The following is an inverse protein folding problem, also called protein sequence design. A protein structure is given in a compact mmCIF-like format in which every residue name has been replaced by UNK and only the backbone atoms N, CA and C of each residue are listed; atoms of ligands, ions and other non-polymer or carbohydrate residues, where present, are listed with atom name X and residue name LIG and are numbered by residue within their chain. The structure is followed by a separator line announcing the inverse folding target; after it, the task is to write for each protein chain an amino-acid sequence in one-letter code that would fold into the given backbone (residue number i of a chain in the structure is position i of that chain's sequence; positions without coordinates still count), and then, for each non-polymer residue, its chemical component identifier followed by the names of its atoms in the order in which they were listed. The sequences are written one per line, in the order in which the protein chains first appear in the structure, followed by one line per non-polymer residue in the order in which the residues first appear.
data_IF_479490009779
#
_entry.id   IF_479490009779
#
_cell.length_a   1.000
_cell.length_b   1.000
_cell.length_c   1.000
_cell.angle_alpha   90.00
_cell.angle_beta   90.00
_cell.angle_gamma   90.00
#
_symmetry.space_group_name_H-M   'P 1'
#
loop_
_entity.id
_entity.type
_entity.pdbx_description
1 polymer ?
#
# COMPACT_ATOMS: atom_id res chain seq x y z
N UNK A 1 6.08 -10.78 3.58
CA UNK A 1 7.68 -10.89 3.06
C UNK A 1 7.54 -10.49 1.78
N UNK A 2 7.01 -10.84 0.92
CA UNK A 2 7.19 -10.77 -0.65
C UNK A 2 7.18 -9.32 -0.66
N UNK A 3 5.76 -8.71 -0.49
CA UNK A 3 6.01 -7.15 -1.13
C UNK A 3 7.15 -6.05 -0.18
N UNK A 4 7.22 -6.25 0.95
CA UNK A 4 8.18 -5.47 1.72
C UNK A 4 9.76 -5.63 0.74
N UNK A 5 10.52 -6.66 0.37
CA UNK A 5 11.28 -6.61 -0.22
C UNK A 5 11.19 -5.90 -1.71
N UNK A 6 10.22 -6.13 -2.25
CA UNK A 6 9.61 -5.73 -4.04
C UNK A 6 9.76 -4.28 -3.37
N UNK A 7 8.81 -4.17 -2.80
CA UNK A 7 9.01 -2.65 -1.84
C UNK A 7 10.40 -1.44 -1.93
N UNK A 8 11.59 -2.51 -1.25
CA UNK A 8 12.62 -2.18 -1.38
C UNK A 8 13.24 -2.49 -2.57
N UNK A 9 13.51 -2.91 -3.22
CA UNK A 9 14.16 -3.22 -4.47
C UNK A 9 13.47 -2.16 -5.62
N UNK A 10 12.41 -1.56 -5.42
CA UNK A 10 11.78 -0.61 -6.14
C UNK A 10 12.55 0.74 -5.84
N UNK A 11 12.43 1.07 -4.84
CA UNK A 11 13.13 2.15 -4.11
C UNK A 11 14.55 2.29 -3.98
N UNK A 12 15.10 0.85 -4.12
CA UNK A 12 16.44 1.22 -4.43
C UNK A 12 16.73 1.41 -6.10
N UNK A 13 15.94 1.00 -7.01
CA UNK A 13 16.53 0.56 -8.66
C UNK A 13 16.14 2.10 -9.13
N UNK A 14 14.78 2.67 -8.39
CA UNK A 14 14.22 3.63 -8.96
C UNK A 14 13.76 4.87 -7.83
N UNK A 15 14.34 5.90 -7.06
CA UNK A 15 14.11 6.39 -6.04
C UNK A 15 13.20 7.28 -6.48
N UNK A 16 13.12 7.63 -7.65
CA UNK A 16 11.68 9.20 -8.14
C UNK A 16 10.59 8.12 -8.05
N UNK A 17 10.55 6.90 -7.62
CA UNK A 17 9.13 6.56 -7.66
C UNK A 17 8.51 5.88 -9.00
N UNK A 18 8.87 6.00 -9.89
CA UNK A 18 7.69 5.54 -11.13
C UNK A 18 8.36 3.98 -11.54
N UNK A 19 8.58 3.32 -10.54
CA UNK A 19 8.75 1.68 -10.56
C UNK A 19 8.06 1.60 -9.28
N UNK A 20 6.95 0.69 -9.65
CA UNK A 20 5.89 0.05 -8.67
C UNK A 20 6.07 -1.36 -8.12
N UNK A 21 6.18 -1.57 -6.87
CA UNK A 21 6.31 -3.07 -6.46
C UNK A 21 5.31 -3.73 -6.92
N UNK A 22 5.81 -5.07 -7.08
CA UNK A 22 4.21 -6.48 -6.99
C UNK A 22 4.02 -6.63 -5.36
N UNK A 23 2.83 -6.67 -5.36
CA UNK A 23 2.25 -7.03 -4.09
C UNK A 23 2.16 -8.53 -3.27
N UNK A 24 1.94 -9.12 -4.27
CA UNK A 24 1.45 -10.60 -4.06
C UNK A 24 2.53 -11.41 -5.43
N UNK A 25 3.35 -12.43 -4.42
CA UNK A 25 4.43 -13.86 -5.57
C UNK A 25 2.76 -14.57 -6.14
N UNK A 26 1.86 -14.69 -6.15
CA UNK A 26 0.96 -15.24 -6.73
C UNK A 26 0.49 -14.87 -7.94
N UNK A 27 0.24 -13.27 -8.11
CA UNK A 27 -0.64 -12.79 -8.71
C UNK A 27 0.60 -12.02 -9.96
N UNK A 28 1.64 -12.14 -9.45
CA UNK A 28 2.78 -11.56 -10.53
C UNK A 28 3.08 -11.60 -11.97
N UNK A 29 2.57 -12.38 -12.28
CA UNK A 29 2.19 -13.28 -13.44
C UNK A 29 1.26 -12.13 -14.65
N UNK A 30 0.17 -11.62 -13.93
CA UNK A 30 -0.51 -10.97 -14.58
C UNK A 30 -0.27 -8.91 -14.36
N UNK A 31 1.47 -9.18 -14.08
CA UNK A 31 2.43 -7.85 -13.94
C UNK A 31 3.07 -7.70 -14.95
N UNK A 32 3.25 -9.14 -15.65
CA UNK A 32 4.16 -8.76 -16.95
C UNK A 32 4.20 -7.77 -18.23
N UNK A 33 4.98 -7.68 -18.76
CA UNK A 33 4.81 -6.36 -20.07
C UNK A 33 3.18 -6.79 -20.86
N UNK A 34 3.02 -5.39 -21.23
CA UNK A 34 1.56 -5.71 -21.86
C UNK A 34 0.52 -6.02 -21.03
N UNK A 35 0.42 -6.85 -20.06
CA UNK A 35 -0.75 -6.78 -19.38
C UNK A 35 -1.50 -5.72 -18.84
N UNK A 36 -2.68 -5.64 -18.95
CA UNK A 36 -3.42 -4.17 -18.30
C UNK A 36 -3.47 -3.90 -16.79
N UNK A 37 -3.77 -3.02 -16.54
CA UNK A 37 -4.21 -2.65 -14.67
C UNK A 37 -4.38 -1.57 -14.55
N UNK A 38 -5.72 -1.51 -13.68
CA UNK A 38 -6.40 -0.41 -12.91
C UNK A 38 -5.81 0.58 -12.22
N UNK A 39 -5.79 2.07 -11.97
CA UNK A 39 -5.38 2.34 -10.74
C UNK A 39 -6.23 2.43 -9.61
N UNK A 40 -5.98 2.13 -8.56
CA UNK A 40 -6.97 2.79 -7.35
C UNK A 40 -7.00 4.06 -6.97
N UNK A 41 -8.15 4.54 -6.67
CA UNK A 41 -8.81 5.84 -6.24
C UNK A 41 -7.24 6.28 -5.50
N UNK A 42 -7.02 7.88 -5.94
CA UNK A 42 -5.58 7.79 -5.19
C UNK A 42 -6.82 8.57 -3.90
N UNK A 43 -5.60 8.50 -2.54
CA UNK A 43 -5.93 9.00 -1.13
C UNK A 43 -4.69 9.81 -0.53
N UNK A 44 -5.80 10.53 0.01
CA UNK A 44 -4.58 11.95 0.10
C UNK A 44 -3.42 11.27 1.19
N UNK A 45 -3.43 10.46 1.39
CA UNK A 45 -2.11 10.09 2.31
C UNK A 45 -0.98 9.01 1.65
N UNK A 46 -1.60 8.54 0.55
CA UNK A 46 -0.98 7.24 -0.13
C UNK A 46 0.17 8.11 -1.19
N UNK A 47 1.47 7.82 -0.71
CA UNK A 47 2.67 8.44 -1.34
C UNK A 47 2.88 7.96 -3.18
N UNK A 48 1.81 6.88 -3.09
CA UNK A 48 2.19 6.27 -4.37
C UNK A 48 1.23 5.40 -4.62
N UNK A 49 0.15 5.76 -6.23
CA UNK A 49 -1.15 4.94 -6.58
C UNK A 49 -0.60 3.77 -6.30
N UNK A 50 -1.88 3.12 -6.46
CA UNK A 50 -1.80 1.54 -6.02
C UNK A 50 -2.56 1.05 -7.34
N UNK A 51 -2.42 0.06 -7.77
CA UNK A 51 -3.08 -0.36 -8.93
C UNK A 51 -3.60 -1.94 -8.63
N UNK A 52 -4.76 -2.28 -9.43
CA UNK A 52 -5.53 -3.86 -9.73
C UNK A 52 -5.36 -4.48 -10.88
N UNK A 53 -4.89 -5.63 -10.83
CA UNK A 53 -4.67 -6.62 -11.81
C UNK A 53 -6.38 -6.47 -12.26
N UNK A 54 -6.38 -6.78 -14.01
CA UNK A 54 -6.97 -6.72 -14.41
C UNK A 54 -7.67 -8.30 -15.08
N UNK A 55 -6.60 -8.53 -15.18
CA UNK A 55 -6.72 -10.29 -16.08
C UNK A 55 -6.48 -10.14 -17.08
N UNK A 56 -6.45 -8.96 -17.97
CA UNK A 56 -6.73 -8.82 -19.68
C UNK A 56 -5.17 -8.05 -19.68
N UNK A 57 -4.54 -9.02 -20.98
CA UNK A 57 -3.81 -8.20 -22.07
C UNK A 57 -4.07 -7.03 -22.77
N UNK A 58 -3.59 -6.60 -23.66
CA UNK A 58 -3.62 -5.45 -24.27
C UNK A 58 -4.22 -6.41 -25.46
N UNK A 59 -3.82 -7.40 -26.13
CA UNK A 59 -4.04 -8.20 -27.26
C UNK A 59 -5.73 -8.53 -26.88
N UNK A 60 -5.72 -9.09 -25.65
CA UNK A 60 -7.26 -9.59 -25.87
C UNK A 60 -8.62 -8.55 -25.77
N UNK A 61 -8.16 -6.94 -25.80
CA UNK A 61 -9.16 -5.80 -25.95
C UNK A 61 -9.38 -5.23 -27.16
N UNK A 62 -8.07 -5.95 -27.69
CA UNK A 62 -8.24 -5.79 -29.37
C UNK A 62 -9.27 -6.52 -30.30
N UNK A 63 -9.66 -5.77 -31.56
CA UNK A 63 -9.97 -6.18 -32.63
C UNK A 63 -9.28 -6.83 -33.27
N UNK A 64 -9.17 -8.93 -33.60
CA UNK A 64 -8.71 -9.52 -34.25
C UNK A 64 -8.26 -9.11 -35.60
N UNK A 65 -6.96 -8.93 -35.90
CA UNK A 65 -6.14 -8.64 -37.25
C UNK A 65 -6.84 -9.58 -38.14
N UNK A 66 -6.65 -8.55 -39.79
CA UNK A 66 -7.18 -9.29 -41.38
C UNK A 66 -6.37 -10.55 -41.28
N UNK A 67 -5.34 -11.00 -41.04
CA UNK A 67 -5.11 -12.31 -41.29
C UNK A 67 -5.07 -13.62 -40.12
N UNK A 68 -6.06 -13.45 -39.14
CA UNK A 68 -5.94 -14.08 -37.99
C UNK A 68 -6.58 -15.73 -38.48
N UNK A 69 -5.49 -16.43 -39.08
CA UNK A 69 -5.33 -18.01 -38.91
C UNK A 69 -4.71 -18.22 -37.57
N UNK A 70 -4.56 -18.43 -36.60
CA UNK A 70 -4.59 -18.93 -34.96
C UNK A 70 -3.08 -18.39 -34.99
N UNK A 71 -3.14 -17.51 -33.84
CA UNK A 71 -2.73 -17.22 -33.19
C UNK A 71 -2.31 -16.67 -31.70
N UNK A 72 -3.11 -17.70 -30.68
CA UNK A 72 -3.07 -17.63 -29.33
C UNK A 72 -1.54 -17.71 -28.53
N UNK A 73 -0.49 -18.01 -29.78
CA UNK A 73 0.92 -17.94 -29.24
C UNK A 73 2.17 -17.37 -29.97
N UNK A 74 1.23 -16.67 -31.26
CA UNK A 74 2.64 -15.91 -31.62
C UNK A 74 2.65 -14.23 -32.12
N UNK A 75 1.50 -14.01 -31.31
CA UNK A 75 1.21 -12.37 -31.31
C UNK A 75 2.24 -11.39 -29.83
N UNK A 76 2.57 -12.86 -28.79
CA UNK A 76 3.72 -13.12 -28.02
C UNK A 76 5.49 -12.77 -28.54
N UNK A 77 5.32 -13.01 -30.41
CA UNK A 77 6.47 -13.15 -31.12
C UNK A 77 7.00 -11.89 -31.60
N UNK A 78 5.84 -11.25 -31.81
CA UNK A 78 6.30 -10.10 -32.79
C UNK A 78 6.50 -8.90 -32.37
N UNK A 79 6.58 -8.81 -31.01
CA UNK A 79 6.56 -7.78 -29.86
C UNK A 79 7.65 -8.15 -29.34
N UNK A 80 8.68 -8.27 -29.19
CA UNK A 80 10.07 -8.07 -29.24
C UNK A 80 10.35 -7.44 -27.56
N UNK A 81 10.32 -8.16 -26.33
CA UNK A 81 10.70 -7.48 -25.14
C UNK A 81 12.31 -7.95 -25.07
N UNK A 82 12.94 -6.38 -24.90
CA UNK A 82 14.13 -6.58 -25.12
C UNK A 82 14.68 -7.24 -23.30
N UNK A 83 15.06 -7.99 -23.35
CA UNK A 83 15.89 -8.16 -22.19
C UNK A 83 17.40 -7.44 -21.67
N UNK A 84 17.31 -6.28 -20.91
CA UNK A 84 17.88 -5.25 -21.39
C UNK A 84 18.84 -5.75 -19.55
N UNK A 85 19.91 -6.56 -19.50
CA UNK A 85 20.71 -7.27 -18.67
C UNK A 85 21.10 -5.37 -17.71
N UNK A 86 20.61 -5.33 -17.28
CA UNK A 86 20.94 -3.85 -15.75
C UNK A 86 21.53 -4.73 -14.52
N UNK A 87 22.93 -5.28 -15.21
CA UNK A 87 23.75 -5.17 -13.72
C UNK A 87 23.46 -6.68 -12.63
N UNK A 88 23.93 -6.77 -11.77
CA UNK A 88 23.96 -7.16 -10.50
C UNK A 88 23.81 -6.06 -9.82
N UNK A 89 22.46 -6.50 -9.28
CA UNK A 89 22.32 -5.71 -7.99
C UNK A 89 22.44 -6.51 -6.72
N UNK A 90 23.18 -6.26 -6.32
CA UNK A 90 23.93 -6.89 -4.67
C UNK A 90 22.44 -6.02 -3.71
N UNK A 91 21.22 -6.68 -3.90
CA UNK A 91 20.76 -6.08 -2.69
C UNK A 91 21.06 -6.59 -1.66
N UNK A 92 21.78 -6.40 -0.76
CA UNK A 92 21.81 -6.72 0.61
C UNK A 92 20.92 -5.94 1.58
N UNK A 93 19.75 -6.24 1.85
CA UNK A 93 18.98 -5.58 2.73
C UNK A 93 18.78 -5.21 4.18
N UNK A 94 20.01 -4.83 4.20
CA UNK A 94 20.43 -4.27 5.62
C UNK A 94 19.74 -3.29 5.83
N UNK A 95 18.85 -2.98 7.46
CA UNK A 95 18.22 -1.39 7.69
C UNK A 95 19.25 -0.88 8.07
N UNK A 96 18.80 0.06 8.20
CA UNK A 96 20.14 1.29 8.49
C UNK A 96 20.43 1.18 9.66
N UNK A 97 21.51 0.58 10.09
CA UNK A 97 22.16 0.53 11.57
C UNK A 97 22.67 1.71 12.57
N UNK A 98 22.07 3.52 11.52
CA UNK A 98 22.26 4.57 12.14
C UNK A 98 20.81 5.22 12.58
N UNK A 99 20.24 4.17 13.89
CA UNK A 99 19.41 5.10 14.92
C UNK A 99 19.68 4.50 16.04
N UNK A 100 20.75 4.05 16.52
CA UNK A 100 21.12 3.62 17.94
C UNK A 100 21.61 4.77 18.55
N UNK A 101 20.55 5.23 19.28
CA UNK A 101 20.77 6.43 20.62
C UNK A 101 19.30 6.08 21.49
N UNK A 102 18.56 5.07 21.61
CA UNK A 102 18.05 5.24 22.80
C UNK A 102 17.73 3.67 23.13
N UNK A 103 17.99 3.20 24.27
CA UNK A 103 17.88 1.43 24.81
C UNK A 103 16.66 0.97 24.55
N UNK A 104 16.05 1.07 23.70
CA UNK A 104 15.31 -0.16 23.80
C UNK A 104 15.52 -1.24 22.86
N UNK A 105 15.18 -2.46 23.32
CA UNK A 105 15.69 -3.79 22.79
C UNK A 105 14.42 -3.71 22.18
N UNK A 106 14.18 -3.47 21.09
CA UNK A 106 13.06 -3.36 20.03
C UNK A 106 13.69 -5.00 19.36
N UNK A 107 12.45 -6.15 19.06
CA UNK A 107 12.43 -6.73 18.33
C UNK A 107 12.65 -6.45 17.07
N UNK A 108 13.57 -6.54 16.25
CA UNK A 108 14.04 -6.30 14.89
C UNK A 108 13.81 -7.64 13.87
N UNK A 109 12.50 -7.18 13.17
CA UNK A 109 12.23 -8.69 12.10
C UNK A 109 13.53 -8.43 11.09
N UNK A 110 14.45 -9.75 11.22
CA UNK A 110 15.77 -9.71 10.56
C UNK A 110 15.59 -10.58 9.29
N UNK A 111 15.53 -9.67 7.50
CA UNK A 111 15.86 -10.44 6.84
C UNK A 111 17.15 -10.77 6.41
N UNK A 112 17.30 -12.05 6.05
CA UNK A 112 18.61 -12.34 5.66
C UNK A 112 17.97 -12.31 4.15
N UNK A 113 18.49 -12.32 3.58
CA UNK A 113 18.35 -12.08 2.00
C UNK A 113 19.63 -11.37 1.52
N UNK A 114 20.12 -12.59 0.80
CA UNK A 114 21.74 -12.82 0.44
C UNK A 114 22.22 -11.83 -0.54
N UNK A 115 21.44 -11.55 -1.61
CA UNK A 115 21.07 -10.86 -2.65
C UNK A 115 19.75 -11.21 -4.03
N UNK A 116 19.40 -10.43 -4.74
CA UNK A 116 18.52 -10.86 -5.55
C UNK A 116 19.08 -10.12 -6.93
N UNK A 117 19.12 -11.09 -8.25
CA UNK A 117 19.82 -10.88 -9.41
C UNK A 117 18.20 -10.51 -10.18
N UNK A 118 18.50 -9.27 -10.46
CA UNK A 118 17.39 -8.52 -11.55
C UNK A 118 17.43 -8.45 -12.92
N UNK A 119 16.70 -8.67 -13.88
CA UNK A 119 17.00 -7.95 -15.29
C UNK A 119 15.13 -7.36 -15.65
N UNK A 120 15.53 -6.73 -16.80
CA UNK A 120 14.60 -5.64 -17.09
C UNK A 120 14.09 -5.98 -18.67
N UNK A 121 12.59 -6.43 -18.28
CA UNK A 121 12.20 -7.31 -19.81
C UNK A 121 11.47 -5.22 -20.15
N UNK A 122 10.87 -4.94 -21.09
CA UNK A 122 11.04 -3.81 -21.69
C UNK A 122 10.12 -3.71 -23.12
N UNK A 123 9.00 -3.70 -23.72
CA UNK A 123 8.65 -3.32 -24.72
C UNK A 123 9.05 -2.27 -26.09
N UNK A 124 9.61 -2.86 -26.50
CA UNK A 124 9.74 -1.83 -27.61
C UNK A 124 8.78 -0.64 -28.24
N UNK A 125 9.56 0.41 -28.24
CA UNK A 125 8.52 1.61 -28.63
C UNK A 125 7.84 1.02 -30.19
N UNK A 126 8.78 0.51 -31.06
CA UNK A 126 8.69 0.47 -32.51
C UNK A 126 6.90 -0.67 -32.62
N UNK A 127 7.43 -1.78 -31.55
CA UNK A 127 6.33 -2.87 -31.90
C UNK A 127 4.90 -2.19 -31.53
N UNK A 128 4.80 -1.20 -30.49
CA UNK A 128 3.92 -0.94 -29.90
C UNK A 128 2.91 0.37 -31.24
N UNK A 129 4.16 0.74 -32.05
CA UNK A 129 3.54 1.82 -32.97
C UNK A 129 3.36 1.02 -33.84
N UNK A 130 3.40 0.11 -34.55
CA UNK A 130 3.18 -0.93 -35.51
C UNK A 130 2.07 -1.50 -34.85
N UNK A 131 1.63 -2.16 -33.52
CA UNK A 131 0.61 -2.90 -32.91
C UNK A 131 -1.08 -1.76 -33.06
N UNK A 132 -0.61 -0.40 -32.93
CA UNK A 132 -0.90 0.52 -33.06
C UNK A 132 -2.07 0.89 -34.42
N UNK A 133 -1.28 0.97 -35.38
CA UNK A 133 -1.42 1.14 -36.77
C UNK A 133 -2.13 0.01 -37.63
N UNK A 134 -2.40 -1.38 -36.80
CA UNK A 134 -2.88 -2.40 -36.98
C UNK A 134 -4.15 -2.80 -36.85
N UNK A 135 -4.01 -2.68 -35.28
CA UNK A 135 -5.17 -3.13 -34.59
C UNK A 135 -6.06 -2.07 -33.95
N UNK A 136 -7.08 -2.14 -33.70
CA UNK A 136 -8.21 -1.13 -32.85
C UNK A 136 -9.01 -1.78 -31.87
N UNK A 137 -9.30 -0.75 -31.04
CA UNK A 137 -9.93 -1.26 -29.79
C UNK A 137 -11.22 -1.90 -30.06
N UNK A 138 -11.21 -3.31 -29.24
CA UNK A 138 -12.85 -3.66 -29.28
C UNK A 138 -13.33 -3.14 -28.44
N UNK A 139 -14.32 -1.77 -29.00
CA UNK A 139 -15.14 -1.35 -28.44
C UNK A 139 -16.39 -1.26 -27.41
N UNK A 140 -16.56 -3.06 -28.33
CA UNK A 140 -17.58 -4.30 -27.53
C UNK A 140 -17.49 -4.73 -26.97
N UNK A 141 -16.58 -5.27 -26.16
CA UNK A 141 -15.91 -5.78 -25.44
C UNK A 141 -16.72 -5.48 -23.86
N UNK A 142 -16.87 -6.05 -23.14
CA UNK A 142 -17.79 -6.12 -21.75
C UNK A 142 -16.91 -5.38 -20.93
N UNK A 143 -15.59 -5.49 -20.65
CA UNK A 143 -14.65 -4.75 -20.17
C UNK A 143 -14.35 -3.35 -19.91
N UNK A 144 -14.45 -2.87 -21.67
CA UNK A 144 -13.92 -2.05 -22.15
C UNK A 144 -15.23 -1.28 -21.74
N UNK A 145 -16.86 -1.54 -21.81
CA UNK A 145 -17.92 -1.03 -21.87
C UNK A 145 -17.92 -0.55 -20.16
N UNK A 146 -17.69 -1.09 -19.68
CA UNK A 146 -18.12 -1.26 -18.15
C UNK A 146 -16.87 -0.13 -17.68
N UNK A 147 -15.44 -0.31 -17.80
CA UNK A 147 -14.59 0.97 -17.88
C UNK A 147 -15.29 2.66 -18.12
N UNK A 148 -15.64 2.40 -19.20
CA UNK A 148 -16.04 3.85 -20.06
C UNK A 148 -17.15 4.14 -19.27
N UNK A 149 -18.09 3.38 -18.82
CA UNK A 149 -19.47 3.74 -17.95
C UNK A 149 -19.21 4.50 -16.59
N UNK A 150 -17.71 3.71 -15.37
CA UNK A 150 -17.06 4.11 -14.76
C UNK A 150 -16.23 5.06 -14.75
N UNK A 151 -15.89 5.50 -15.95
CA UNK A 151 -14.60 6.51 -15.92
C UNK A 151 -13.91 6.33 -15.15
N UNK A 152 -13.46 4.83 -15.20
CA UNK A 152 -12.28 4.76 -14.93
C UNK A 152 -10.65 4.21 -16.02
N UNK A 153 -9.88 5.12 -15.17
CA UNK A 153 -8.57 5.22 -16.06
C UNK A 153 -7.80 3.45 -16.41
N UNK A 154 -7.46 2.90 -17.55
CA UNK A 154 -6.96 2.14 -17.76
C UNK A 154 -5.20 1.83 -17.99
N UNK A 155 -3.97 1.44 -18.18
CA UNK A 155 -2.60 1.49 -18.00
C UNK A 155 -2.45 0.24 -18.34
N UNK A 156 -1.18 0.35 -19.63
CA UNK A 156 -0.63 -1.06 -19.72
C UNK A 156 0.72 -1.19 -19.09
N UNK A 157 1.11 -2.09 -18.41
CA UNK A 157 2.60 -2.07 -18.35
C UNK A 157 3.76 -2.56 -19.16
N UNK A 158 4.52 -1.35 -19.03
CA UNK A 158 5.35 -0.94 -20.40
C UNK A 158 6.61 -2.10 -20.10
N UNK A 159 7.08 -1.75 -18.82
CA UNK A 159 8.45 -2.88 -18.39
C UNK A 159 7.72 -3.52 -17.26
N UNK A 160 8.82 -4.24 -16.76
CA UNK A 160 8.77 -4.99 -16.06
C UNK A 160 10.21 -5.75 -15.41
N UNK A 161 10.54 -5.35 -13.73
CA UNK A 161 11.68 -5.99 -13.19
C UNK A 161 11.41 -7.18 -12.58
N UNK A 162 12.52 -8.18 -13.61
CA UNK A 162 12.42 -9.74 -13.33
C UNK A 162 13.31 -10.47 -12.65
N UNK A 163 13.28 -11.17 -11.85
CA UNK A 163 14.16 -12.48 -11.17
C UNK A 163 15.19 -13.10 -12.24
N UNK A 164 16.23 -12.83 -12.56
CA UNK A 164 17.03 -13.33 -13.30
C UNK A 164 17.15 -14.67 -12.49
N UNK A 165 17.49 -15.39 -11.62
CA UNK A 165 17.01 -16.51 -11.53
C UNK A 165 16.33 -16.86 -9.69
N UNK A 166 16.52 -18.46 -9.55
CA UNK A 166 15.43 -18.40 -8.74
C UNK A 166 15.85 -18.31 -7.23
N UNK A 167 15.69 -17.29 -6.31
CA UNK A 167 15.98 -17.00 -5.02
C UNK A 167 15.32 -17.25 -3.61
N UNK A 168 15.90 -17.62 -2.55
CA UNK A 168 15.53 -18.26 -1.54
C UNK A 168 15.11 -16.84 -0.50
N UNK A 169 14.44 -16.58 -0.07
CA UNK A 169 14.16 -15.23 1.17
C UNK A 169 14.11 -16.13 2.54
N UNK A 170 14.55 -15.84 3.46
CA UNK A 170 14.82 -16.36 5.10
C UNK A 170 14.29 -15.23 5.84
N UNK A 171 12.70 -15.10 6.58
CA UNK A 171 12.55 -14.38 7.54
C UNK A 171 13.07 -15.11 8.48
N UNK A 172 13.49 -14.28 10.03
CA UNK A 172 13.77 -15.11 11.27
C UNK A 172 12.66 -13.71 11.86
N UNK A 173 11.68 -13.86 12.53
CA UNK A 173 11.21 -13.03 13.87
C UNK A 173 11.50 -13.46 15.05
N UNK A 174 12.36 -13.01 16.05
CA UNK A 174 13.16 -13.43 17.29
C UNK A 174 11.38 -12.85 18.25
N UNK A 175 10.71 -13.03 18.78
CA UNK A 175 9.74 -12.36 20.02
C UNK A 175 9.99 -12.04 20.53
N UNK A 176 11.87 -11.20 21.32
CA UNK A 176 12.38 -11.07 22.16
C UNK A 176 12.37 -9.76 22.27
N UNK A 177 11.38 -9.17 22.77
CA UNK A 177 11.59 -7.75 23.51
C UNK A 177 10.65 -7.60 24.85
N UNK A 178 10.58 -7.09 26.05
CA UNK A 178 9.73 -6.61 27.28
C UNK A 178 8.31 -5.93 26.59
N UNK A 179 8.52 -5.17 25.35
CA UNK A 179 7.58 -4.47 25.19
C UNK A 179 6.50 -5.17 23.91
N UNK A 180 7.12 -5.79 23.30
CA UNK A 180 6.28 -6.26 22.28
C UNK A 180 5.06 -7.67 23.44
N UNK A 181 5.96 -8.08 25.13
CA UNK A 181 5.53 -8.71 25.36
C UNK A 181 4.37 -8.55 26.40
N UNK A 182 4.49 -7.42 26.66
CA UNK A 182 3.95 -6.24 27.78
C UNK A 182 2.31 -5.80 26.17
N UNK A 183 2.55 -6.13 25.39
CA UNK A 183 1.75 -5.79 24.20
C UNK A 183 0.75 -7.30 23.84
N UNK A 184 1.15 -8.41 23.68
CA UNK A 184 0.79 -9.90 23.30
C UNK A 184 -0.18 -9.91 24.87
N UNK A 185 0.74 -9.49 25.87
CA UNK A 185 0.23 -10.15 27.07
C UNK A 185 -1.53 -9.17 27.60
N UNK A 186 -1.14 -7.85 27.06
CA UNK A 186 -2.17 -7.05 27.22
C UNK A 186 -3.43 -7.22 25.87
N UNK A 187 -3.35 -7.51 25.34
CA UNK A 187 -4.33 -7.72 24.22
C UNK A 187 -4.58 -9.40 24.18
N UNK A 188 -4.03 -10.13 24.94
CA UNK A 188 -4.51 -11.66 25.26
C UNK A 188 -4.24 -12.29 23.79
N UNK A 189 -2.86 -11.76 23.27
CA UNK A 189 -2.67 -12.20 21.41
C UNK A 189 -1.89 -13.51 21.85
N UNK A 190 -2.49 -14.61 20.97
CA UNK A 190 -1.83 -15.96 20.77
C UNK A 190 -0.53 -15.83 20.51
N UNK A 191 -0.22 -14.76 19.19
CA UNK A 191 1.20 -14.65 18.82
C UNK A 191 1.72 -15.39 17.97
N UNK A 192 2.53 -15.01 17.12
CA UNK A 192 3.55 -16.26 16.36
C UNK A 192 4.54 -16.71 16.60
N UNK A 193 4.73 -17.48 17.35
CA UNK A 193 5.68 -18.33 17.87
C UNK A 193 6.82 -18.08 17.03
N UNK A 194 7.90 -17.44 17.14
CA UNK A 194 9.12 -17.17 16.41
C UNK A 194 9.04 -18.20 15.18
N UNK A 195 8.88 -17.33 14.20
CA UNK A 195 8.53 -18.37 12.95
C UNK A 195 9.83 -17.84 12.03
N UNK A 196 10.20 -19.18 11.64
CA UNK A 196 11.18 -18.90 10.58
C UNK A 196 10.54 -19.51 9.09
N UNK A 197 10.11 -18.18 8.49
CA UNK A 197 9.41 -18.12 6.84
C UNK A 197 10.54 -18.01 5.93
N UNK A 198 10.43 -19.31 4.82
CA UNK A 198 10.79 -19.01 3.54
C UNK A 198 9.80 -18.71 2.44
N UNK A 199 10.28 -17.84 1.66
CA UNK A 199 9.49 -17.83 0.40
C UNK A 199 10.77 -18.16 -0.42
N UNK A 200 9.93 -18.67 -1.69
CA UNK A 200 11.22 -18.78 -3.10
C UNK A 200 10.76 -18.27 -4.16
N UNK A 201 11.44 -17.12 -4.31
CA UNK A 201 11.29 -16.17 -6.10
C UNK A 201 11.51 -17.48 -7.03
N UNK A 202 10.88 -17.50 -8.04
CA UNK A 202 11.09 -17.91 -9.37
C UNK A 202 12.31 -16.93 -10.00
N UNK A 203 12.75 -17.92 -10.73
CA UNK A 203 12.93 -17.44 -12.01
C UNK A 203 12.15 -16.54 -12.70
N UNK A 204 12.15 -15.19 -13.34
CA UNK A 204 11.53 -15.03 -14.55
C UNK A 204 10.16 -14.06 -13.22
N UNK A 205 10.68 -14.10 -12.18
CA UNK A 205 8.91 -13.48 -11.57
C UNK A 205 9.34 -11.88 -12.07
N UNK A 206 8.05 -11.56 -11.88
CA UNK A 206 7.82 -10.32 -12.04
C UNK A 206 7.75 -9.36 -9.96
N UNK A 207 8.95 -8.53 -10.28
CA UNK A 207 9.37 -7.82 -8.40
C UNK A 207 9.02 -6.82 -8.60
N UNK A 208 9.17 -5.99 -9.77
CA UNK A 208 8.35 -4.57 -9.91
C UNK A 208 7.78 -3.78 -11.33
N UNK A 209 7.36 -3.44 -11.75
CA UNK A 209 6.56 -2.86 -12.87
C UNK A 209 6.34 -1.32 -13.11
N UNK A 210 6.54 -0.75 -14.40
CA UNK A 210 6.43 0.79 -14.67
C UNK A 210 4.89 0.16 -15.73
N UNK A 211 4.19 1.27 -15.64
CA UNK A 211 3.06 1.94 -16.79
C UNK A 211 3.35 3.04 -17.24
N UNK A 212 2.11 3.03 -18.20
CA UNK A 212 2.16 4.33 -19.81
C UNK A 212 0.67 3.72 -19.47
N UNK A 213 -0.23 5.35 -19.52
CA UNK A 213 -1.77 5.28 -19.50
C UNK A 213 -2.03 4.87 -20.77
N UNK A 214 -3.24 4.61 -21.14
CA UNK A 214 -3.80 3.88 -22.81
C UNK A 214 -4.60 5.33 -22.87
N UNK A 215 -4.50 5.82 -23.93
CA UNK A 215 -5.52 6.70 -24.22
C UNK A 215 -6.25 5.70 -25.61
N UNK A 216 -7.66 6.01 -25.32
CA UNK A 216 -8.60 5.67 -26.32
C UNK A 216 -9.37 6.86 -27.12
N UNK A 217 -9.33 7.02 -28.74
CA UNK A 217 -10.46 7.54 -29.08
C UNK A 217 -10.94 7.09 -29.64
N UNK A 218 -12.52 7.18 -29.81
CA UNK A 218 -13.44 6.23 -30.60
C UNK A 218 -12.85 4.53 -31.15
N UNK A 219 -12.11 4.32 -31.43
CA UNK A 219 -11.70 3.04 -32.34
C UNK A 219 -9.80 2.89 -32.11
N UNK A 220 -9.28 3.95 -32.35
CA UNK A 220 -7.86 3.91 -32.27
C UNK A 220 -7.47 4.36 -30.70
N UNK A 221 -6.24 4.25 -30.63
CA UNK A 221 -5.85 3.95 -29.36
C UNK A 221 -3.94 4.00 -29.49
N UNK A 222 -3.79 4.85 -28.29
CA UNK A 222 -2.30 5.14 -28.52
C UNK A 222 -1.78 4.98 -26.57
N UNK A 223 -0.17 5.39 -26.42
CA UNK A 223 0.14 5.09 -25.10
C UNK A 223 0.63 6.74 -24.96
N UNK A 224 0.03 7.06 -23.80
CA UNK A 224 0.61 8.21 -23.25
C UNK A 224 1.81 8.67 -22.10
N UNK A 225 2.90 9.78 -22.66
CA UNK A 225 3.89 9.87 -22.01
C UNK A 225 3.58 10.46 -20.59
N UNK A 226 1.99 11.46 -20.74
CA UNK A 226 2.02 11.63 -19.88
C UNK A 226 1.17 11.20 -18.59
N UNK A 227 1.20 10.72 -17.09
CA UNK A 227 0.98 9.93 -16.18
C UNK A 227 -0.86 10.41 -16.00
N UNK A 228 -1.13 11.63 -15.86
CA UNK A 228 -2.49 12.11 -15.55
C UNK A 228 -3.44 11.99 -17.02
N UNK A 229 -3.03 11.34 -18.26
CA UNK A 229 -3.89 11.51 -19.45
C UNK A 229 -4.80 10.86 -19.04
N UNK A 230 -6.47 10.96 -19.59
CA UNK A 230 -7.32 10.35 -19.29
C UNK A 230 -7.39 9.42 -19.96
N UNK A 231 -8.08 7.94 -20.15
CA UNK A 231 -8.13 6.74 -20.91
C UNK A 231 -9.18 7.03 -21.61
N UNK A 232 -10.58 7.78 -21.76
CA UNK A 232 -11.36 7.84 -22.59
C UNK A 232 -11.08 9.52 -22.82
N UNK A 233 -10.68 9.81 -23.85
CA UNK A 233 -10.63 11.15 -24.12
C UNK A 233 -11.84 12.31 -24.41
N UNK A 234 -12.95 11.50 -25.19
CA UNK A 234 -14.18 12.40 -25.80
C UNK A 234 -15.19 12.29 -24.76
N UNK A 235 -14.77 11.69 -23.16
CA UNK A 235 -15.80 11.86 -22.51
C UNK A 235 -16.07 12.42 -21.53
N UNK A 236 -14.97 13.71 -21.17
CA UNK A 236 -14.61 14.89 -20.68
C UNK A 236 -13.98 14.20 -19.37
N UNK A 237 -13.86 15.16 -18.51
CA UNK A 237 -12.59 14.61 -17.16
C UNK A 237 -13.53 13.66 -16.45
N UNK A 238 -12.29 12.49 -16.22
CA UNK A 238 -12.51 11.16 -15.32
C UNK A 238 -12.82 11.14 -13.87
N UNK A 239 -13.68 10.12 -13.53
CA UNK A 239 -13.89 10.42 -11.70
C UNK A 239 -12.56 10.60 -10.86
N UNK A 240 -11.45 10.36 -11.74
CA UNK A 240 -9.89 10.89 -10.53
C UNK A 240 -9.52 12.48 -10.73
N UNK A 241 -10.66 12.86 -11.81
CA UNK A 241 -9.87 14.39 -11.91
C UNK A 241 -10.57 15.32 -10.99
N UNK A 242 -11.28 14.63 -10.02
CA UNK A 242 -11.46 15.65 -8.49
C UNK A 242 -10.85 15.93 -7.58
N UNK A 243 -9.93 15.01 -7.76
CA UNK A 243 -8.65 14.90 -6.65
C UNK A 243 -7.09 15.92 -6.55
N UNK A 244 -7.98 17.28 -6.42
CA UNK A 244 -7.64 18.33 -6.10
C UNK A 244 -6.43 18.18 -4.47
N UNK A 245 -5.15 18.06 -4.49
CA UNK A 245 -4.13 18.13 -3.60
C UNK A 245 -4.53 19.07 -2.47
N UNK A 246 -5.85 20.20 -2.94
CA UNK A 246 -5.88 21.71 -2.29
C UNK A 246 -6.71 21.29 -0.95
N UNK A 247 -7.07 19.68 -0.50
CA UNK A 247 -7.79 19.92 0.69
C UNK A 247 -7.32 20.35 2.05
N UNK A 248 -5.95 20.08 1.61
CA UNK A 248 -5.29 20.02 3.04
C UNK A 248 -5.49 19.32 4.39
N UNK A 249 -5.39 19.61 5.34
CA UNK A 249 -5.78 18.48 6.56
C UNK A 249 -7.41 18.72 6.74
N UNK A 250 -7.83 19.79 6.20
CA UNK A 250 -9.51 19.54 6.05
C UNK A 250 -10.12 18.74 5.39
N UNK A 251 -9.02 18.62 3.95
CA UNK A 251 -9.94 17.45 2.76
C UNK A 251 -9.53 16.02 3.58
N UNK A 252 -8.54 16.33 4.11
CA UNK A 252 -8.41 14.63 4.48
C UNK A 252 -8.77 14.19 5.59
N UNK A 253 -9.39 15.60 7.07
CA UNK A 253 -10.19 14.46 7.75
C UNK A 253 -11.85 14.62 7.02
N UNK A 254 -12.17 15.09 6.23
CA UNK A 254 -13.72 14.74 5.55
C UNK A 254 -13.73 13.27 5.19
N UNK A 255 -12.05 12.86 3.98
CA UNK A 255 -12.01 11.77 3.98
C UNK A 255 -12.10 10.87 4.86
N UNK A 256 -11.34 10.95 5.83
CA UNK A 256 -11.64 9.80 6.75
C UNK A 256 -12.82 9.93 7.53
N UNK A 257 -13.52 11.11 7.90
CA UNK A 257 -14.80 10.77 8.65
C UNK A 257 -15.91 9.67 7.50
N UNK A 258 -15.54 10.35 6.18
CA UNK A 258 -16.25 9.68 5.25
C UNK A 258 -15.80 8.03 5.28
N UNK A 259 -14.97 7.41 5.15
CA UNK A 259 -14.25 6.52 4.90
C UNK A 259 -14.43 5.43 6.43
N UNK A 260 -14.51 6.23 7.31
CA UNK A 260 -14.68 5.36 8.65
C UNK A 260 -16.17 5.44 9.19
N UNK A 261 -16.76 6.33 8.28
CA UNK A 261 -18.10 6.05 9.06
C UNK A 261 -19.15 4.75 9.68
N UNK A 262 -18.89 3.78 8.85
CA UNK A 262 -19.18 2.60 9.71
C UNK A 262 -18.89 2.20 10.92
N UNK A 263 -17.52 2.19 10.86
CA UNK A 263 -16.58 1.98 12.41
C UNK A 263 -16.90 2.91 13.67
N UNK A 264 -17.68 3.75 13.29
CA UNK A 264 -17.99 5.00 14.50
C UNK A 264 -19.15 4.44 15.17
N UNK A 265 -20.42 3.62 13.85
CA UNK A 265 -21.67 3.07 14.63
C UNK A 265 -21.30 1.88 15.15
N UNK A 266 -20.28 0.80 15.22
CA UNK A 266 -20.25 -0.31 16.20
C UNK A 266 -19.75 -0.38 17.41
N UNK A 267 -20.84 -1.36 17.65
CA UNK A 267 -20.68 -1.38 19.38
C UNK A 267 -19.43 -1.76 20.05
N UNK A 268 -19.77 -1.32 21.68
CA UNK A 268 -18.14 -1.55 22.13
C UNK A 268 -17.50 -3.07 21.91
N UNK A 269 -18.43 -3.84 22.15
CA UNK A 269 -17.93 -5.28 21.99
C UNK A 269 -17.25 -5.81 20.88
N UNK A 270 -17.99 -4.83 19.71
CA UNK A 270 -17.17 -5.06 17.86
C UNK A 270 -16.13 -4.17 18.08
N UNK A 271 -16.06 -2.94 18.58
CA UNK A 271 -15.02 -2.50 18.82
C UNK A 271 -13.65 -2.93 19.04
N UNK A 272 -14.04 -3.58 20.22
CA UNK A 272 -13.20 -3.90 21.41
C UNK A 272 -11.99 -5.33 20.31
N UNK A 273 -13.64 -6.34 19.86
CA UNK A 273 -12.82 -7.58 18.88
C UNK A 273 -11.76 -6.64 17.79
N UNK A 274 -12.13 -5.82 16.98
CA UNK A 274 -11.67 -5.29 16.34
C UNK A 274 -10.09 -4.83 16.30
N UNK A 275 -10.09 -3.66 17.69
CA UNK A 275 -8.55 -3.17 17.93
C UNK A 275 -7.98 -4.61 18.21
N UNK A 276 -8.18 -5.30 18.87
CA UNK A 276 -7.55 -6.62 19.12
C UNK A 276 -7.13 -7.37 17.61
N UNK A 277 -7.69 -7.41 16.88
CA UNK A 277 -7.20 -8.04 15.76
C UNK A 277 -6.36 -7.56 15.31
N UNK A 278 -7.04 -5.58 14.99
CA UNK A 278 -6.26 -4.60 14.17
C UNK A 278 -4.56 -4.72 14.57
N UNK A 279 -4.43 -4.30 16.55
CA UNK A 279 -3.31 -4.77 17.59
C UNK A 279 -2.35 -5.48 16.75
N UNK A 280 -3.30 -6.92 16.40
CA UNK A 280 -2.17 -7.99 15.97
C UNK A 280 -2.05 -7.47 14.97
N UNK A 281 -2.70 -7.15 14.19
CA UNK A 281 -1.56 -7.10 12.35
C UNK A 281 -0.52 -6.15 12.57
N UNK A 282 -0.81 -4.90 13.64
CA UNK A 282 0.05 -4.10 13.63
C UNK A 282 1.55 -4.25 14.11
N UNK A 283 1.23 -5.70 14.94
CA UNK A 283 3.04 -5.82 15.47
C UNK A 283 3.08 -6.95 14.74
N UNK A 284 2.23 -7.16 13.71
CA UNK A 284 2.72 -8.66 12.45
C UNK A 284 2.56 -8.62 11.39
N UNK A 285 3.44 -7.69 10.46
CA UNK A 285 3.71 -7.29 9.09
C UNK A 285 3.30 -8.09 8.19
N UNK A 286 3.48 -9.57 8.50
CA UNK A 286 2.86 -10.59 7.27
C UNK A 286 1.15 -10.66 7.70
N UNK A 287 0.93 -10.75 9.12
CA UNK A 287 -0.82 -10.17 9.04
C UNK A 287 -1.76 -9.70 8.32
N UNK A 288 -0.84 -8.02 8.29
CA UNK A 288 -1.02 -7.23 7.48
C UNK A 288 -1.28 -7.35 6.13
N UNK A 289 -0.58 -7.97 5.52
CA UNK A 289 -0.48 -8.22 4.27
C UNK A 289 -1.37 -8.82 3.96
N UNK A 290 -1.57 -10.07 5.00
CA UNK A 290 -2.40 -11.38 4.57
C UNK A 290 -4.08 -10.62 4.55
N UNK A 291 -4.37 -9.92 5.65
CA UNK A 291 -5.63 -9.56 5.90
C UNK A 291 -5.96 -8.41 4.70
N UNK A 292 -4.72 -7.68 4.32
CA UNK A 292 -5.23 -6.44 3.25
C UNK A 292 -5.68 -7.68 2.16
N UNK A 293 -5.03 -8.27 1.53
CA UNK A 293 -4.81 -8.92 0.06
C UNK A 293 -6.31 -9.40 0.20
N UNK A 294 -6.37 -10.40 1.25
CA UNK A 294 -7.99 -11.01 1.25
C UNK A 294 -9.33 -9.56 1.37
N UNK A 295 -9.17 -8.92 1.47
CA UNK A 295 -10.00 -7.64 1.54
C UNK A 295 -10.18 -7.12 0.35
N UNK A 296 -9.15 -6.91 -0.02
CA UNK A 296 -8.66 -6.76 -1.90
C UNK A 296 -9.73 -7.23 -2.67
N UNK A 297 -9.36 -8.89 -2.55
CA UNK A 297 -10.19 -9.72 -3.19
C UNK A 297 -11.80 -9.54 -3.03
N UNK A 298 -11.76 -9.48 -2.14
CA UNK A 298 -13.54 -9.13 -1.23
C UNK A 298 -14.10 -8.10 -1.86
N UNK A 299 -13.51 -7.15 -2.06
CA UNK A 299 -13.51 -5.75 -3.04
C UNK A 299 -14.18 -6.17 -4.51
N UNK A 300 -12.96 -6.85 -5.21
CA UNK A 300 -13.20 -7.45 -6.37
C UNK A 300 -14.09 -8.21 -6.89
N UNK A 301 -14.25 -9.34 -5.76
CA UNK A 301 -15.29 -10.57 -6.32
C UNK A 301 -16.20 -10.66 -4.69
N UNK A 302 -16.46 -10.48 -4.39
CA UNK A 302 -17.23 -11.08 -2.83
C UNK A 302 -18.11 -12.75 -2.88
N UNK A 303 -18.06 -12.73 -4.14
CA UNK A 303 -19.06 -14.28 -4.26
C UNK A 303 -17.88 -15.29 -4.38
N UNK A 304 -16.34 -15.02 -4.61
CA UNK A 304 -15.46 -16.25 -4.52
C UNK A 304 -14.52 -15.83 -3.69
N UNK A 305 -14.57 -14.88 -2.95
CA UNK A 305 -13.38 -14.62 -1.47
C UNK A 305 -14.01 -15.19 -0.34
N UNK A 306 -13.59 -16.13 0.01
CA UNK A 306 -13.23 -17.10 1.20
C UNK A 306 -11.92 -15.82 2.75
N UNK A 307 -13.35 -15.51 3.42
CA UNK A 307 -13.10 -14.65 4.81
C UNK A 307 -12.42 -15.42 5.74
N UNK A 308 -11.52 -16.47 5.52
CA UNK A 308 -10.72 -17.10 6.71
C UNK A 308 -9.30 -16.99 6.98
N UNK A 309 -9.21 -17.26 8.63
CA UNK A 309 -7.66 -17.08 8.65
C UNK A 309 -6.80 -18.31 9.58
N UNK A 310 -5.66 -19.38 9.45
CA UNK A 310 -5.59 -19.79 10.35
C UNK A 310 -4.86 -19.28 11.42
N UNK A 311 -4.64 -17.96 11.44
CA UNK A 311 -4.47 -17.18 12.72
C UNK A 311 -5.44 -16.98 13.52
N UNK A 312 -5.97 -17.12 14.46
CA UNK A 312 -6.69 -16.97 15.80
C UNK A 312 -7.01 -15.74 16.57
N UNK A 313 -5.87 -14.62 16.00
CA UNK A 313 -6.25 -13.15 16.26
C UNK A 313 -6.75 -12.44 15.18
N UNK A 314 -6.85 -13.30 14.00
CA UNK A 314 -7.98 -12.30 12.91
C UNK A 314 -9.28 -13.07 13.44
N UNK A 315 -9.39 -14.19 13.51
CA UNK A 315 -10.65 -15.01 13.77
C UNK A 315 -11.89 -14.19 13.95
N UNK A 316 -11.63 -13.15 14.98
CA UNK A 316 -13.18 -12.71 15.67
C UNK A 316 -13.45 -11.65 14.68
N UNK A 317 -12.09 -10.78 13.48
CA UNK A 317 -12.52 -9.79 12.88
C UNK A 317 -13.13 -10.11 11.39
N UNK A 318 -12.95 -11.43 11.24
CA UNK A 318 -13.10 -11.81 9.87
C UNK A 318 -14.35 -12.19 9.62
N UNK A 319 -15.01 -12.95 11.12
CA UNK A 319 -16.32 -13.63 11.54
C UNK A 319 -17.04 -12.52 11.18
N UNK A 320 -16.74 -11.26 11.83
CA UNK A 320 -17.98 -10.27 12.24
C UNK A 320 -17.71 -9.20 10.83
N UNK A 321 -17.38 -9.91 9.93
CA UNK A 321 -17.15 -9.02 8.09
C UNK A 321 -17.71 -9.34 7.28
N UNK A 322 -18.59 -10.67 7.76
CA UNK A 322 -19.43 -11.79 7.18
C UNK A 322 -20.86 -12.26 8.14
N UNK A 323 -22.13 -11.81 7.35
CA UNK A 323 -23.13 -12.53 7.98
C UNK A 323 -23.25 -14.24 8.10
N UNK A 324 -24.59 -14.82 9.30
CA UNK A 324 -24.51 -16.09 9.28
C UNK A 324 -24.55 -17.31 7.80
N UNK A 325 -25.04 -16.47 6.68
CA UNK A 325 -24.60 -17.11 5.30
C UNK A 325 -23.32 -16.84 4.89
N UNK A 326 -22.32 -16.51 5.43
CA UNK A 326 -21.44 -15.97 4.75
C UNK A 326 -20.93 -15.09 4.09
N UNK A 327 -22.12 -13.87 3.62
CA UNK A 327 -22.42 -12.58 3.03
C UNK A 327 -21.18 -11.88 3.33
N UNK A 328 -20.61 -11.10 2.62
CA UNK A 328 -19.37 -10.29 2.75
C UNK A 328 -20.05 -8.87 3.26
N UNK A 329 -20.12 -8.41 4.23
CA UNK A 329 -20.50 -6.96 5.08
C UNK A 329 -19.01 -5.86 4.07
N UNK A 330 -19.25 -5.04 2.73
CA UNK A 330 -18.21 -4.31 2.15
C UNK A 330 -18.40 -3.07 2.70
N UNK A 331 -19.62 -2.91 3.41
CA UNK A 331 -19.70 -1.15 3.94
C UNK A 331 -18.96 -1.31 4.97
N UNK A 332 -18.65 -2.56 6.04
CA UNK A 332 -17.71 -2.75 7.09
C UNK A 332 -15.99 -3.02 6.38
N UNK A 333 -15.88 -3.81 5.43
CA UNK A 333 -14.70 -4.22 4.63
C UNK A 333 -14.40 -2.89 4.11
N UNK A 334 -14.75 -2.17 3.71
CA UNK A 334 -14.54 -0.29 3.48
C UNK A 334 -13.65 0.05 4.17
N UNK A 335 -14.24 0.56 5.17
CA UNK A 335 -13.62 0.96 6.38
C UNK A 335 -12.10 0.22 6.70
N UNK A 336 -12.05 -1.22 7.22
CA UNK A 336 -10.96 -1.75 7.85
C UNK A 336 -9.69 -2.03 6.69
N UNK A 337 -10.15 -2.39 5.49
CA UNK A 337 -9.19 -2.13 4.64
C UNK A 337 -8.54 -0.92 4.49
N UNK A 338 -9.39 0.38 4.42
CA UNK A 338 -8.74 1.86 4.08
C UNK A 338 -8.27 1.65 5.68
N UNK A 339 -8.19 1.65 6.40
CA UNK A 339 -7.20 1.44 8.03
C UNK A 339 -5.71 0.31 7.49
N UNK A 340 -5.96 -0.92 6.87
CA UNK A 340 -4.55 -1.16 6.89
C UNK A 340 -3.87 -0.83 5.88
N UNK A 341 -4.41 -0.20 4.70
CA UNK A 341 -3.79 0.41 3.80
C UNK A 341 -2.93 1.76 4.54
N UNK A 342 -3.63 2.62 4.98
CA UNK A 342 -2.68 3.37 6.17
C UNK A 342 -1.61 2.47 7.02
N UNK A 343 -2.03 1.84 7.40
CA UNK A 343 -0.74 0.86 8.42
C UNK A 343 0.10 0.64 7.22
N UNK A 344 -0.20 0.28 6.25
CA UNK A 344 1.12 -0.60 5.02
C UNK A 344 1.72 0.60 4.78
N UNK A 345 1.66 2.01 4.66
CA UNK A 345 2.45 3.39 4.28
C UNK A 345 3.03 3.50 5.57
N UNK A 346 2.98 3.46 6.53
CA UNK A 346 4.13 2.99 8.00
C UNK A 346 4.81 2.14 8.05
N UNK A 347 6.48 2.64 8.62
CA UNK A 347 7.00 1.73 9.07
C UNK A 347 7.51 0.80 10.34
N UNK A 348 7.67 -0.84 10.26
CA UNK A 348 7.61 -1.47 11.46
C UNK A 348 7.84 -1.08 12.23
N UNK A 349 8.88 0.40 12.92
CA UNK A 349 9.36 0.75 13.79
C UNK A 349 7.87 1.96 14.30
N UNK A 350 7.38 2.63 13.36
CA UNK A 350 6.68 3.14 13.67
C UNK A 350 4.91 2.35 14.01
N UNK A 351 4.81 1.31 13.08
CA UNK A 351 3.75 0.48 13.67
C UNK A 351 4.04 0.00 15.38
N UNK A 352 5.25 -0.40 15.47
CA UNK A 352 5.65 -0.83 16.89
C UNK A 352 5.16 0.23 17.82
N UNK A 353 5.79 1.27 17.95
CA UNK A 353 5.54 2.55 18.58
C UNK A 353 3.79 2.31 18.77
N UNK A 354 2.85 2.64 17.23
CA UNK A 354 1.68 2.57 17.10
C UNK A 354 0.87 1.46 18.28
N UNK A 355 1.49 0.06 18.48
CA UNK A 355 0.67 -0.64 19.43
C UNK A 355 0.85 -0.22 21.08
N UNK A 356 2.19 0.04 20.93
CA UNK A 356 2.67 1.01 22.22
C UNK A 356 1.41 1.63 22.83
N UNK A 357 1.48 2.77 22.12
CA UNK A 357 0.26 3.78 21.97
C UNK A 357 -1.21 3.26 22.59
N UNK A 358 -1.38 2.47 21.65
CA UNK A 358 -3.04 1.88 22.08
C UNK A 358 -3.12 1.08 23.67
N UNK A 359 -1.56 0.33 23.60
CA UNK A 359 -1.52 0.02 25.24
C UNK A 359 -2.01 0.86 26.23
N UNK A 360 -1.01 1.92 25.94
CA UNK A 360 -1.27 3.08 27.26
C UNK A 360 -2.24 4.21 26.73
N UNK A 361 -2.56 3.94 25.62
CA UNK A 361 -4.25 4.60 25.45
C UNK A 361 -4.09 6.02 25.50
N UNK A 362 -3.06 6.54 24.64
CA UNK A 362 -2.22 8.06 24.12
C UNK A 362 -3.09 8.20 23.21
N UNK A 363 -3.99 7.14 22.39
CA UNK A 363 -3.90 7.49 20.28
C UNK A 363 -5.00 8.81 20.86
N UNK A 364 -5.82 9.27 21.72
CA UNK A 364 -6.36 10.10 21.53
C UNK A 364 -5.57 11.59 21.09
N UNK A 365 -4.94 11.63 22.31
CA UNK A 365 -3.80 12.74 22.43
C UNK A 365 -3.10 12.90 21.15
N UNK A 366 -2.59 11.74 20.64
CA UNK A 366 -1.26 11.47 19.65
C UNK A 366 -2.32 12.20 18.37
N UNK A 367 -3.65 11.67 18.11
CA UNK A 367 -4.11 12.26 16.94
C UNK A 367 -4.37 13.62 16.91
N UNK A 368 -5.02 14.31 18.21
CA UNK A 368 -4.81 15.74 18.33
C UNK A 368 -3.86 16.56 17.72
N UNK A 369 -2.34 16.06 18.60
CA UNK A 369 -1.09 15.92 18.30
C UNK A 369 -0.75 16.55 16.39
N UNK A 370 -0.80 15.31 16.08
CA UNK A 370 -0.49 14.85 14.79
C UNK A 370 -1.64 15.65 13.66
N UNK A 371 -3.23 15.82 13.85
CA UNK A 371 -3.91 16.94 13.63
C UNK A 371 -3.26 18.63 13.35
N UNK A 372 -2.81 18.71 14.87
CA UNK A 372 -2.41 20.16 14.82
C UNK A 372 -0.71 20.25 13.99
N UNK A 373 0.09 19.22 13.83
CA UNK A 373 0.87 19.77 12.83
C UNK A 373 0.23 19.40 11.42
N UNK A 374 -0.31 18.97 11.18
CA UNK A 374 -0.97 18.38 9.91
C UNK A 374 -1.45 20.18 9.38
N UNK A 375 -2.14 20.73 10.27
CA UNK A 375 -3.17 22.25 9.96
C UNK A 375 -1.40 23.56 9.49
N UNK A 376 -0.48 22.70 9.57
CA UNK A 376 0.56 23.94 9.64
C UNK A 376 0.83 23.69 7.89
N UNK A 377 1.57 24.88 7.46
CA UNK A 377 1.79 24.94 6.13
C UNK A 377 3.15 24.48 5.86
N UNK A 378 3.49 23.29 5.67
CA UNK A 378 4.04 21.96 4.93
C UNK A 378 4.50 22.69 3.85
N UNK A 379 4.59 23.47 2.92
CA UNK A 379 4.91 24.14 1.54
C UNK A 379 5.81 25.37 1.79
N UNK A 380 6.35 25.40 2.97
CA UNK A 380 7.29 26.53 2.73
C UNK A 380 8.65 26.86 3.73
N UNK A 381 8.75 25.32 3.72
CA UNK A 381 10.06 25.06 4.81
C UNK A 381 10.39 25.89 6.24
N UNK A 382 9.26 26.51 6.59
CA UNK A 382 9.17 27.09 7.63
C UNK A 382 8.85 26.30 8.74
N UNK A 383 10.19 26.61 9.74
CA UNK A 383 9.77 25.82 11.12
C UNK A 383 8.31 25.99 12.04
N UNK A 384 8.07 25.17 12.00
CA UNK A 384 6.75 25.42 12.40
C UNK A 384 6.42 25.09 14.16
N UNK A 385 5.45 25.43 14.73
CA UNK A 385 5.55 24.86 16.32
C UNK A 385 4.04 24.35 16.73
N UNK A 386 4.66 23.42 17.50
CA UNK A 386 3.51 22.54 18.24
C UNK A 386 3.25 23.24 19.34
N UNK A 387 1.81 22.92 19.60
CA UNK A 387 1.09 23.62 20.49
C UNK A 387 2.06 22.98 22.12
N UNK A 388 2.42 23.85 23.17
CA UNK A 388 2.35 23.46 24.52
C UNK A 388 1.26 22.89 25.31
N UNK A 389 0.30 22.48 24.66
CA UNK A 389 -0.79 22.45 26.06
C UNK A 389 -1.06 20.83 25.08
N UNK A 390 -0.46 20.31 24.05
CA UNK A 390 -0.96 19.29 23.54
C UNK A 390 0.31 17.95 23.77
N UNK A 391 1.50 19.15 23.81
CA UNK A 391 2.58 18.51 24.33
C UNK A 391 2.54 17.82 26.49
N UNK A 392 2.22 19.07 26.61
CA UNK A 392 2.00 18.87 28.32
C UNK A 392 1.05 17.83 28.88
N UNK A 393 0.55 17.70 27.78
CA UNK A 393 -0.86 16.14 28.11
C UNK A 393 -0.34 15.14 28.16
N UNK A 394 0.79 14.81 27.84
CA UNK A 394 1.32 13.62 27.38
C UNK A 394 2.91 13.58 28.25
N UNK A 395 2.92 12.58 29.20
CA UNK A 395 4.33 11.96 30.41
C UNK A 395 5.02 12.03 29.17
N UNK A 396 6.44 12.00 30.01
CA UNK A 396 8.01 11.89 29.38
C UNK A 396 8.31 10.84 28.47
N UNK A 397 7.18 9.22 28.76
CA UNK A 397 7.44 8.50 28.23
C UNK A 397 6.44 8.17 27.08
N UNK A 398 5.40 9.03 27.56
CA UNK A 398 4.35 8.69 25.98
C UNK A 398 4.40 9.73 24.95
N UNK A 399 5.50 10.73 25.45
CA UNK A 399 5.91 12.14 24.67
C UNK A 399 7.19 11.41 23.74
N UNK A 400 8.25 10.66 24.47
CA UNK A 400 9.24 9.96 23.79
C UNK A 400 8.90 9.18 22.52
N UNK A 401 7.39 8.31 22.72
CA UNK A 401 6.88 7.30 22.19
C UNK A 401 6.13 7.99 20.54
N UNK A 402 5.93 9.10 21.21
CA UNK A 402 5.11 9.94 19.72
C UNK A 402 5.70 10.81 19.01
N UNK A 403 6.93 11.14 19.74
CA UNK A 403 7.96 12.06 19.06
C UNK A 403 8.75 11.03 18.32
N UNK A 404 8.97 9.77 18.61
CA UNK A 404 9.94 9.09 17.95
C UNK A 404 9.10 8.66 16.81
N UNK A 405 7.80 8.39 16.51
CA UNK A 405 6.88 7.98 15.80
C UNK A 405 6.56 8.62 14.91
N UNK A 406 6.72 9.99 14.62
CA UNK A 406 6.54 11.41 14.30
C UNK A 406 7.88 11.85 13.19
N UNK A 407 9.27 11.32 14.26
CA UNK A 407 10.33 11.57 13.51
C UNK A 407 10.70 10.39 12.04
N UNK A 408 10.44 9.43 12.38
CA UNK A 408 10.13 8.33 11.49
C UNK A 408 9.37 8.51 10.48
N UNK A 409 8.55 9.34 10.70
CA UNK A 409 7.99 10.23 9.21
C UNK A 409 8.47 11.01 8.28
N UNK A 410 10.21 11.39 8.95
CA UNK A 410 10.47 12.27 8.23
C UNK A 410 10.38 13.98 8.83
N UNK A 411 9.81 13.82 9.79
CA UNK A 411 9.69 15.22 10.71
C UNK A 411 10.43 15.53 11.85
N UNK A 412 11.28 16.27 11.88
CA UNK A 412 12.35 16.06 12.90
C UNK A 412 11.66 17.32 14.23
N UNK A 413 11.55 16.90 15.33
CA UNK A 413 11.56 17.68 16.44
C UNK A 413 12.14 18.07 17.21
N UNK A 414 12.53 19.32 17.55
CA UNK A 414 13.12 20.00 18.35
C UNK A 414 12.79 20.70 19.68
N UNK A 415 13.14 20.58 20.91
CA UNK A 415 11.85 21.20 22.12
C UNK A 415 12.65 22.15 22.75
N UNK A 416 11.84 23.19 22.41
CA UNK A 416 12.20 24.47 22.83
C UNK A 416 11.69 25.05 24.03
N UNK A 417 12.08 24.62 24.80
CA UNK A 417 10.95 24.97 25.89
C UNK A 417 9.96 23.92 26.14
N UNK A 418 8.51 24.24 26.79
CA UNK A 418 7.38 23.49 26.63
C UNK A 418 7.17 23.29 25.75
N UNK A 419 7.10 24.03 24.66
CA UNK A 419 6.89 23.20 22.89
C UNK A 419 7.83 22.78 22.28
N UNK A 420 7.38 22.58 20.90
CA UNK A 420 8.45 21.51 19.77
C UNK A 420 8.17 22.70 18.92
N UNK A 421 9.24 22.48 18.11
CA UNK A 421 9.49 23.31 16.68
C UNK A 421 9.69 21.74 15.57
N UNK A 422 8.88 22.03 14.81
CA UNK A 422 9.42 20.98 13.61
C UNK A 422 9.96 21.19 12.07
N UNK A 423 10.63 20.56 11.53
CA UNK A 423 11.01 20.97 10.15
C UNK A 423 10.85 19.89 9.45
N UNK A 424 10.18 19.88 8.30
CA UNK A 424 9.61 18.61 7.79
C UNK A 424 9.40 18.79 6.24
N UNK A 425 9.43 17.84 4.95
CA UNK A 425 9.65 18.12 3.25
C UNK A 425 7.87 17.76 3.42
N UNK A 426 7.69 17.12 2.03
CA UNK A 426 6.68 16.77 1.05
C UNK A 426 6.43 15.45 1.94
N UNK A 427 7.29 14.76 1.55
CA UNK A 427 7.42 13.30 1.57
C UNK A 427 6.96 12.89 3.09
N UNK A 428 7.26 14.19 4.30
CA UNK A 428 6.83 13.73 5.62
C UNK A 428 5.33 14.10 5.97
N UNK A 429 4.60 15.18 5.14
CA UNK A 429 3.43 15.62 5.18
C UNK A 429 2.74 13.83 4.39
N UNK A 430 2.60 13.41 3.60
CA UNK A 430 2.65 12.02 2.98
C UNK A 430 2.41 10.48 4.45
N UNK A 431 3.22 10.92 4.54
CA UNK A 431 3.47 10.06 5.84
C UNK A 431 2.77 9.97 7.01
N UNK A 432 2.61 11.47 7.98
CA UNK A 432 2.12 11.64 8.83
C UNK A 432 0.46 12.14 8.64
N UNK A 433 0.06 11.92 7.26
CA UNK A 433 -1.22 11.74 6.86
C UNK A 433 -1.55 10.38 6.55
N UNK A 434 -1.06 9.28 6.60
CA UNK A 434 -1.38 8.24 6.58
C UNK A 434 -1.26 7.57 8.35
N UNK A 435 0.02 7.98 9.32
CA UNK A 435 -0.04 8.26 10.57
C UNK A 435 -1.07 8.90 11.12
N UNK A 436 -2.09 9.91 10.83
CA UNK A 436 -3.40 10.44 10.84
C UNK A 436 -4.57 9.58 10.64
N UNK A 437 -4.48 8.80 9.60
CA UNK A 437 -5.66 8.11 9.51
C UNK A 437 -5.35 7.24 9.86
N UNK A 438 -4.54 6.00 10.34
CA UNK A 438 -4.28 5.03 11.32
C UNK A 438 -4.78 5.45 12.94
N UNK A 439 -3.95 6.10 13.35
CA UNK A 439 -4.70 7.17 14.65
C UNK A 439 -6.00 7.26 14.55
N UNK A 440 -6.59 7.95 13.80
CA UNK A 440 -8.19 8.09 13.32
C UNK A 440 -8.96 6.79 14.26
N UNK A 441 -8.67 5.58 12.43
CA UNK A 441 -9.48 4.40 13.19
C UNK A 441 -8.87 3.88 14.38
N UNK A 442 -7.92 4.05 14.71
CA UNK A 442 -7.35 3.58 15.99
C UNK A 442 -8.25 4.41 17.50
N UNK A 443 -8.39 5.49 17.19
CA UNK A 443 -9.15 6.68 18.12
C UNK A 443 -11.15 5.74 18.30
N UNK A 444 -10.95 5.26 17.40
CA UNK A 444 -12.99 4.96 17.05
C UNK A 444 -12.77 3.63 17.50
N UNK A 445 -11.68 3.09 17.48
CA UNK A 445 -11.81 1.35 18.10
C UNK A 445 -11.21 1.75 19.17
N UNK A 446 -11.07 2.24 20.24
CA UNK A 446 -10.34 2.59 21.21
C UNK A 446 -11.53 3.10 22.30
N UNK A 447 -12.65 3.57 21.85
CA UNK A 447 -13.68 3.68 22.40
C UNK A 447 -14.10 2.81 24.08
N UNK A 448 -14.04 3.44 24.79
CA UNK A 448 -14.42 2.64 25.86
C UNK A 448 -15.37 3.41 26.81
N UNK A 449 -16.79 2.52 26.85
CA UNK A 449 -17.58 3.20 27.67
C UNK A 449 -17.45 3.87 28.79
#
# INVERSE_FOLDING_TARGET
MFHKVTKDLAKQLAPDGDLLPVCSLIDQDHFRPLYLVRRKPKKLWMTHPHYYKTGFRLCDILVPGQDSRNLDVQDSHSITIEDCIDGRVECTIKLPEDLVRTEVTGAASTYEVKSIEVKRAEVRPADLEILQGERKINMNHSFIKDLRKRRENLYVINEAVQALEKTTLYKSSTTEGSVLNEIYVHFSLKGTRGSKRVIVIPKDCVLAFRIKPLIIQSESWGISHHPDDGTFVADGPTADSDYSPDGGMDGLQREVEKECAELSQLSTDLCAKFLKSITAVIINSDLLQELKLKLEEAFEDADKCELKSENPDLEDLLSNLQDSAGSIHLDLVGPVLYTLHALDELTEDQLLRLAQSVEKQIISKQLELVKSILKQDFHLKETFSVDAMLVSSLQEEELNITKAMIELGGVTLQRNGPSFTGTGDLAAFSALSALYVALYALHLLSRSD
#
